data_IF_996439994287
#
_entry.id   IF_996439994287
#
_cell.length_a   1.000
_cell.length_b   1.000
_cell.length_c   1.000
_cell.angle_alpha   90.00
_cell.angle_beta   90.00
_cell.angle_gamma   90.00
#
_symmetry.space_group_name_H-M   'P 1'
#
loop_
_entity.id
_entity.type
_entity.pdbx_description
1 polymer ?
#
# COMPACT_ATOMS: atom_id res chain seq x y z
N UNK A 1 7.53 0.58 -2.23
CA UNK A 1 6.34 0.29 -2.51
C UNK A 1 5.46 1.45 -2.94
N UNK A 2 4.48 1.30 -3.94
CA UNK A 2 3.21 2.38 -4.60
C UNK A 2 2.03 2.04 -3.83
N UNK A 3 1.82 3.27 -3.24
CA UNK A 3 0.82 3.43 -2.68
C UNK A 3 -0.58 3.46 -2.96
N UNK A 4 -1.89 3.51 -2.37
CA UNK A 4 -3.13 3.08 -2.37
C UNK A 4 -3.91 3.19 -1.02
N UNK A 5 -4.96 3.62 -0.71
CA UNK A 5 -5.54 3.81 0.22
C UNK A 5 -6.94 3.90 0.44
N UNK A 6 -7.53 2.85 1.87
CA UNK A 6 -8.83 2.69 2.28
C UNK A 6 -9.35 3.87 2.84
N UNK A 7 -10.69 4.46 3.13
CA UNK A 7 -11.54 5.20 4.18
C UNK A 7 -11.12 4.40 5.63
N UNK A 8 -11.43 5.25 6.40
CA UNK A 8 -11.30 4.79 7.63
C UNK A 8 -12.16 3.80 8.19
N UNK A 9 -11.58 3.56 9.26
CA UNK A 9 -12.47 2.33 10.26
C UNK A 9 -12.28 2.44 11.69
N UNK A 10 -13.23 3.36 12.43
CA UNK A 10 -12.88 3.76 13.94
C UNK A 10 -12.26 5.34 14.01
N UNK A 11 -11.45 5.77 15.20
CA UNK A 11 -11.42 6.84 15.50
C UNK A 11 -10.68 7.76 14.83
N UNK A 12 -9.75 7.41 13.57
CA UNK A 12 -9.24 7.99 12.23
C UNK A 12 -9.89 8.74 11.60
N UNK A 13 -9.52 9.99 11.52
CA UNK A 13 -10.38 10.94 10.98
C UNK A 13 -9.83 11.07 9.24
N UNK A 14 -8.81 10.58 9.14
CA UNK A 14 -8.37 10.64 7.95
C UNK A 14 -8.11 9.67 6.59
N UNK A 15 -7.39 8.44 7.21
CA UNK A 15 -7.05 6.98 6.43
C UNK A 15 -6.81 5.92 7.36
N UNK A 16 -7.98 4.78 6.87
CA UNK A 16 -7.56 3.55 7.79
C UNK A 16 -6.88 2.71 7.60
N UNK A 17 -6.43 2.37 6.05
CA UNK A 17 -4.95 1.92 5.93
C UNK A 17 -4.48 2.06 4.50
N UNK A 18 -3.48 1.77 4.50
CA UNK A 18 -2.78 2.59 3.30
C UNK A 18 -2.56 1.34 2.69
N UNK A 19 -3.25 1.14 1.41
CA UNK A 19 -2.80 -0.40 0.31
C UNK A 19 -1.41 0.04 0.01
N UNK A 20 -0.93 -1.08 -0.42
CA UNK A 20 0.58 -0.89 -1.08
C UNK A 20 0.46 -2.24 -2.16
N UNK A 21 1.29 -1.62 -3.39
CA UNK A 21 1.53 -2.20 -4.80
C UNK A 21 3.04 -2.27 -4.44
N UNK A 22 3.35 -3.25 -5.46
CA UNK A 22 4.90 -3.22 -6.37
C UNK A 22 4.67 -4.02 -7.74
N UNK A 23 5.42 -3.21 -9.08
CA UNK A 23 5.49 -3.87 -10.48
C UNK A 23 5.96 -4.94 -9.72
N UNK A 24 5.60 -5.97 -10.84
CA UNK A 24 6.19 -7.12 -10.92
C UNK A 24 7.15 -7.40 -11.82
N UNK A 25 7.38 -8.10 -12.63
CA UNK A 25 8.78 -8.31 -13.58
C UNK A 25 8.20 -8.02 -14.89
N UNK A 26 6.51 -8.36 -14.98
CA UNK A 26 5.91 -7.91 -16.73
C UNK A 26 5.50 -6.32 -16.33
N UNK A 27 6.01 -5.88 -15.52
CA UNK A 27 5.52 -4.57 -15.14
C UNK A 27 4.10 -4.11 -15.02
N UNK A 28 3.66 -5.06 -14.26
CA UNK A 28 2.03 -4.88 -13.63
C UNK A 28 1.85 -4.47 -12.26
N UNK A 29 0.91 -3.78 -12.22
CA UNK A 29 0.82 -3.60 -10.48
C UNK A 29 0.22 -5.00 -9.62
N UNK A 30 0.84 -5.28 -8.90
CA UNK A 30 0.21 -6.16 -7.80
C UNK A 30 0.13 -6.08 -6.74
N UNK A 31 -1.19 -6.47 -6.24
CA UNK A 31 -0.99 -6.13 -4.61
C UNK A 31 0.08 -6.59 -3.48
N UNK A 32 0.15 -5.55 -2.75
CA UNK A 32 1.10 -6.06 -1.75
C UNK A 32 0.68 -6.26 -0.08
N UNK A 33 -0.20 -5.72 0.22
CA UNK A 33 -0.95 -5.63 1.59
C UNK A 33 -1.26 -4.57 1.93
N UNK A 34 -1.39 -4.34 3.13
CA UNK A 34 -1.80 -2.67 4.08
C UNK A 34 -0.87 -2.61 5.10
N UNK A 35 -0.83 -1.60 4.46
CA UNK A 35 -0.41 -0.70 6.22
C UNK A 35 -1.23 0.41 7.02
N UNK A 36 -1.30 -0.32 8.37
CA UNK A 36 -2.62 0.41 9.35
C UNK A 36 -1.25 1.07 10.73
N UNK A 37 -0.25 0.65 10.32
CA UNK A 37 0.51 1.45 11.93
C UNK A 37 1.97 1.50 11.33
N UNK A 38 2.59 2.57 12.16
CA UNK A 38 3.03 3.60 11.87
C UNK A 38 2.90 4.78 11.33
N UNK A 39 1.70 5.13 11.13
CA UNK A 39 1.41 6.23 10.37
C UNK A 39 0.29 7.37 11.62
N UNK A 40 1.70 8.71 11.84
CA UNK A 40 0.74 9.48 12.93
C UNK A 40 -0.28 10.43 12.31
N UNK A 41 -0.91 11.14 13.11
CA UNK A 41 -1.65 12.10 12.84
C UNK A 41 -1.09 13.15 11.54
N UNK A 42 -0.30 14.05 12.12
CA UNK A 42 0.39 14.59 11.38
C UNK A 42 0.45 14.02 9.55
N UNK A 43 1.19 13.02 9.64
CA UNK A 43 1.56 11.98 8.71
C UNK A 43 0.62 11.55 7.64
N UNK A 44 -0.58 11.19 8.44
CA UNK A 44 -2.41 10.79 7.81
C UNK A 44 -2.32 12.11 7.02
N UNK A 45 -2.27 13.15 7.61
CA UNK A 45 -2.79 14.53 6.93
C UNK A 45 -1.99 14.74 5.67
N UNK A 46 -0.58 14.75 5.78
CA UNK A 46 0.09 14.83 4.56
C UNK A 46 -0.04 13.43 3.37
N UNK A 47 -0.09 12.31 4.11
CA UNK A 47 -0.39 11.32 3.11
C UNK A 47 -1.73 11.88 2.20
N UNK A 48 -2.92 11.99 2.97
CA UNK A 48 -3.82 12.62 2.30
C UNK A 48 -4.13 14.11 1.26
N UNK A 49 -3.47 14.60 1.47
CA UNK A 49 -3.42 15.70 0.50
C UNK A 49 -2.30 15.75 -1.05
N UNK A 50 -1.45 14.71 -0.54
CA UNK A 50 -0.28 14.37 -1.87
C UNK A 50 -1.29 13.11 -2.52
N UNK A 51 -2.15 12.33 -1.80
CA UNK A 51 -3.36 11.17 -2.60
C UNK A 51 -4.80 12.02 -3.28
N UNK A 52 -4.78 12.64 -2.34
CA UNK A 52 -5.80 13.52 -3.27
C UNK A 52 -5.89 14.05 -4.83
N UNK A 53 -4.87 14.52 -4.94
CA UNK A 53 -4.72 15.03 -6.70
C UNK A 53 -4.92 13.66 -7.58
N UNK A 54 -4.55 12.73 -6.86
CA UNK A 54 -3.89 11.44 -7.73
C UNK A 54 -5.13 10.35 -7.89
N UNK A 55 -5.99 10.64 -6.66
CA UNK A 55 -7.75 9.86 -7.01
C UNK A 55 -8.37 10.03 -8.47
N UNK A 56 -8.30 8.55 -8.75
CA UNK A 56 -8.74 8.20 -9.91
C UNK A 56 -10.22 6.96 -9.45
N UNK A 57 -11.14 6.96 -10.39
CA UNK A 57 -12.15 6.29 -10.35
C UNK A 57 -11.68 4.53 -10.69
N UNK A 58 -10.64 4.52 -12.00
CA UNK A 58 -9.99 3.15 -12.65
C UNK A 58 -9.05 2.50 -11.39
N UNK A 59 -9.37 1.26 -11.45
CA UNK A 59 -8.51 0.62 -10.24
C UNK A 59 -6.78 0.02 -11.04
N UNK A 60 -6.13 0.59 -10.74
CA UNK A 60 -4.73 0.47 -11.34
C UNK A 60 -4.31 -1.00 -11.08
N UNK A 61 -4.34 -1.51 -10.32
CA UNK A 61 -4.32 -3.14 -10.04
C UNK A 61 -4.43 -3.91 -10.98
N UNK A 62 -3.43 -4.69 -11.79
CA UNK A 62 -3.82 -6.00 -12.54
C UNK A 62 -4.94 -6.80 -11.84
N UNK A 63 -4.96 -7.32 -10.46
CA UNK A 63 -5.63 -7.98 -10.59
C UNK A 63 -6.24 -7.32 -8.98
N UNK A 64 -7.45 -7.38 -8.60
CA UNK A 64 -8.21 -6.56 -7.34
C UNK A 64 -7.51 -7.32 -6.33
N UNK A 65 -7.49 -6.89 -4.68
CA UNK A 65 -7.38 -7.10 -3.71
C UNK A 65 -8.00 -8.54 -2.99
N UNK A 66 -7.68 -9.53 -2.55
CA UNK A 66 -8.40 -10.34 -1.91
C UNK A 66 -9.06 -10.10 -1.20
N UNK A 67 -10.59 -10.33 -1.42
CA UNK A 67 -11.64 -10.42 -0.22
C UNK A 67 -11.74 -10.74 1.04
N UNK A 68 -10.72 -11.93 1.06
CA UNK A 68 -10.71 -12.68 2.63
C UNK A 68 -9.86 -12.05 3.53
N UNK A 69 -10.02 -11.99 4.77
CA UNK A 69 -9.29 -11.61 6.28
C UNK A 69 -8.28 -12.75 6.34
N UNK A 70 -6.70 -11.93 5.90
CA UNK A 70 -5.37 -12.26 6.12
C UNK A 70 -4.87 -11.69 7.10
N UNK A 71 -5.81 -9.92 7.27
CA UNK A 71 -5.37 -8.79 7.51
C UNK A 71 -6.14 -7.92 8.85
N UNK A 72 -6.81 -8.54 9.68
CA UNK A 72 -7.36 -8.51 10.80
C UNK A 72 -9.00 -8.28 10.50
N UNK A 73 -8.91 -7.23 9.63
CA UNK A 73 -10.93 -7.08 8.64
C UNK A 73 -10.34 -7.46 7.45
N UNK A 74 -11.74 -8.34 6.82
CA UNK A 74 -12.24 -7.96 5.93
C UNK A 74 -12.08 -6.71 4.77
N UNK A 75 -11.20 -6.79 3.34
CA UNK A 75 -11.36 -5.71 3.15
C UNK A 75 -12.03 -5.30 2.34
N UNK A 76 -13.27 -4.02 2.42
CA UNK A 76 -14.11 -4.01 2.03
C UNK A 76 -13.62 -3.19 0.56
N UNK A 77 -13.81 -3.41 -0.49
CA UNK A 77 -13.76 -2.65 -1.72
C UNK A 77 -14.40 -1.41 -1.88
N UNK A 78 -15.64 -1.02 -1.56
CA UNK A 78 -16.26 -0.02 -1.82
C UNK A 78 -16.13 1.02 -0.54
N UNK A 79 -15.00 0.78 0.31
CA UNK A 79 -14.31 2.06 0.81
C UNK A 79 -12.83 1.91 0.58
N UNK A 80 -12.37 1.83 -0.71
CA UNK A 80 -11.24 1.74 -1.41
C UNK A 80 -11.10 3.05 -2.04
N UNK A 81 -10.39 3.77 -1.96
CA UNK A 81 -9.93 5.19 -2.75
C UNK A 81 -8.86 4.79 -3.80
N UNK A 82 -9.25 4.51 -4.84
CA UNK A 82 -7.76 4.16 -5.93
C UNK A 82 -7.35 5.62 -6.26
N UNK A 83 -5.82 5.40 -6.23
CA UNK A 83 -5.22 6.43 -6.46
C UNK A 83 -3.95 6.22 -8.25
N UNK A 84 -3.51 6.95 -8.71
CA UNK A 84 -2.64 6.95 -9.66
C UNK A 84 -1.12 6.54 -8.82
N UNK A 85 -0.61 5.25 -9.17
CA UNK A 85 1.05 4.70 -8.77
C UNK A 85 1.70 5.26 -8.78
N UNK A 86 2.15 6.60 -8.11
CA UNK A 86 2.79 7.75 -8.13
C UNK A 86 3.96 7.93 -7.10
N UNK A 87 3.17 7.80 -6.39
CA UNK A 87 3.97 7.54 -4.87
C UNK A 87 4.48 6.28 -3.91
N UNK A 88 5.96 6.54 -4.09
CA UNK A 88 6.21 5.61 -3.11
C UNK A 88 6.78 5.46 -1.38
N UNK A 89 6.10 4.46 -1.03
CA UNK A 89 6.19 4.15 0.18
C UNK A 89 7.63 3.70 0.78
N UNK A 90 7.94 3.80 1.79
CA UNK A 90 8.88 3.05 2.57
C UNK A 90 8.37 2.52 3.94
N UNK A 91 8.26 0.72 3.90
CA UNK A 91 7.75 0.20 5.00
C UNK A 91 8.64 -0.83 5.77
N UNK A 92 8.53 -1.13 6.72
CA UNK A 92 9.45 -1.92 7.66
C UNK A 92 7.96 -3.40 7.36
N UNK A 93 8.42 -4.46 7.20
CA UNK A 93 7.58 -6.04 7.49
C UNK A 93 8.95 -7.09 7.67
N UNK A 94 7.48 -8.31 8.59
CA UNK A 94 8.78 -9.09 8.94
C UNK A 94 9.06 -10.00 7.71
N UNK A 95 8.11 -10.60 6.76
CA UNK A 95 8.26 -11.31 5.75
C UNK A 95 7.20 -11.53 4.83
N UNK A 96 7.28 -12.20 3.20
CA UNK A 96 6.47 -12.11 2.56
C UNK A 96 6.08 -13.32 2.59
N UNK A 97 4.71 -13.80 2.31
CA UNK A 97 4.00 -14.61 2.33
C UNK A 97 4.59 -15.80 0.73
N UNK A 98 3.48 -16.73 0.73
CA UNK A 98 4.11 -17.77 -0.61
C UNK A 98 2.79 -17.27 -1.53
N UNK A 99 1.32 -16.20 -1.00
CA UNK A 99 0.77 -15.06 -1.90
C UNK A 99 1.40 -13.77 -2.26
N UNK A 100 2.77 -13.71 -1.81
CA UNK A 100 3.45 -12.21 -2.90
C UNK A 100 2.60 -11.25 -2.06
N UNK A 101 2.24 -11.24 -0.53
CA UNK A 101 1.61 -10.55 0.18
C UNK A 101 2.66 -10.43 1.57
N UNK A 102 2.61 -9.03 1.83
CA UNK A 102 3.62 -8.41 3.37
C UNK A 102 3.07 -9.03 4.78
N UNK A 103 3.39 -9.16 5.33
CA UNK A 103 3.27 -9.64 6.87
C UNK A 103 3.70 -8.63 8.16
N UNK A 104 2.74 -7.85 9.16
CA UNK A 104 3.48 -7.08 10.01
C UNK A 104 3.84 -5.68 9.10
N UNK A 105 3.30 -5.04 8.27
CA UNK A 105 3.59 -3.76 8.13
C UNK A 105 3.87 -3.12 8.73
N UNK A 106 4.67 -2.26 8.66
CA UNK A 106 5.19 -1.03 9.18
C UNK A 106 5.12 0.44 8.42
N UNK A 107 3.94 1.41 8.08
CA UNK A 107 5.07 2.95 7.36
C UNK A 107 6.07 3.34 7.99
N UNK A 108 6.93 3.44 7.05
CA UNK A 108 8.08 4.34 7.46
C UNK A 108 8.61 6.02 7.03
N UNK A 109 7.54 6.26 5.77
CA UNK A 109 7.75 7.10 5.32
C UNK A 109 7.91 6.81 3.60
N UNK A 110 7.11 8.28 3.36
CA UNK A 110 7.18 8.52 1.80
C UNK A 110 8.66 8.86 1.02
N UNK A 111 8.93 8.19 -0.09
CA UNK A 111 10.60 8.32 -0.82
C UNK A 111 10.08 8.98 -1.71
N UNK A 112 10.36 10.65 -1.65
CA UNK A 112 10.53 11.30 -2.85
C UNK A 112 11.58 11.26 -4.06
N UNK A 113 12.80 10.40 -3.78
CA UNK A 113 13.99 10.17 -4.10
C UNK A 113 13.59 8.91 -5.51
N UNK A 114 12.99 8.30 -5.54
CA UNK A 114 12.84 7.16 -5.96
C UNK A 114 11.16 7.38 -7.20
N UNK A 115 11.32 7.00 -8.23
CA UNK A 115 10.35 6.76 -8.95
C UNK A 115 9.57 5.44 -8.72
N UNK A 116 8.45 5.46 -8.76
CA UNK A 116 7.37 4.63 -8.59
C UNK A 116 7.31 3.36 -9.90
N UNK A 117 7.22 3.55 -10.82
CA UNK A 117 8.18 2.67 -11.86
C UNK A 117 9.05 1.57 -11.61
N UNK A 118 9.85 1.99 -10.65
CA UNK A 118 11.12 1.42 -10.30
C UNK A 118 11.01 0.04 -8.70
N UNK A 119 10.10 0.33 -8.30
CA UNK A 119 9.77 -0.46 -7.28
C UNK A 119 8.99 -2.03 -7.47
N UNK A 120 10.27 -2.59 -7.38
CA UNK A 120 10.30 -3.69 -7.62
C UNK A 120 9.95 -5.04 -5.91
N UNK A 121 9.70 -5.97 -6.28
CA UNK A 121 9.40 -7.26 -4.47
C UNK A 121 11.31 -7.31 -4.62
N UNK A 122 11.92 -7.16 -3.81
CA UNK A 122 13.63 -7.21 -3.20
C UNK A 122 13.43 -9.15 -3.84
N UNK A 123 14.19 -9.57 -4.26
CA UNK A 123 14.73 -10.75 -3.98
C UNK A 123 14.80 -11.23 -2.35
N UNK A 124 14.21 -12.14 -2.27
CA UNK A 124 14.29 -12.81 -0.73
C UNK A 124 16.23 -12.56 -0.16
N UNK A 125 16.38 -12.33 0.90
CA UNK A 125 17.52 -12.39 1.28
C UNK A 125 17.80 -13.71 1.47
N UNK A 126 18.82 -13.98 0.60
CA UNK A 126 19.42 -14.93 0.74
C UNK A 126 20.31 -15.30 2.24
N UNK A 127 19.66 -15.46 3.37
CA UNK A 127 20.69 -16.00 4.30
C UNK A 127 21.89 -16.91 4.03
N UNK A 128 23.03 -15.48 4.73
CA UNK A 128 24.51 -16.40 4.45
C UNK A 128 24.27 -17.76 5.15
#
# INVERSE_FOLDING_TARGET
>A
MTSLWTNPEGRRPYLGALLLAYYDPDGRLAFAGCAGTGINTAELQRLWRRLQPLATDKMPLDVPPPRGSRFGSPLRLSRVHWVRPELVAEVKFLTWTDDNLLRQVVYEGLREDKPATEVRRSPPYAKP
#
